data_IF_130777213451
#
_entry.id   IF_130777213451
#
_cell.length_a   1.000
_cell.length_b   1.000
_cell.length_c   1.000
_cell.angle_alpha   90.00
_cell.angle_beta   90.00
_cell.angle_gamma   90.00
#
_symmetry.space_group_name_H-M   'P 1'
#
loop_
_entity.id
_entity.type
_entity.pdbx_description
1 polymer ?
#
# COMPACT_ATOMS: atom_id res chain seq x y z
N UNK A 1 19.62 16.68 16.71
CA UNK A 1 18.46 16.73 15.61
C UNK A 1 19.28 16.67 14.62
N UNK A 2 18.62 14.89 14.02
CA UNK A 2 19.23 13.77 13.35
C UNK A 2 18.99 14.30 12.10
N UNK A 3 19.77 14.97 10.73
CA UNK A 3 19.73 15.45 9.81
C UNK A 3 19.54 13.92 8.72
N UNK A 4 18.38 14.23 7.82
CA UNK A 4 18.22 13.14 6.54
C UNK A 4 19.89 13.20 5.90
N UNK A 5 20.55 11.93 5.58
CA UNK A 5 21.53 11.98 4.87
C UNK A 5 20.47 11.70 3.28
N UNK A 6 21.35 11.92 2.54
CA UNK A 6 21.42 12.02 0.90
C UNK A 6 20.42 10.49 0.47
N UNK A 7 21.08 9.51 0.68
CA UNK A 7 20.75 7.89 0.65
C UNK A 7 19.30 7.71 1.47
N UNK A 8 18.63 8.34 2.24
CA UNK A 8 17.57 8.12 3.28
C UNK A 8 16.79 8.45 2.81
N UNK A 9 16.88 10.07 1.69
CA UNK A 9 16.30 10.83 1.03
C UNK A 9 15.97 9.76 -0.26
N UNK A 10 16.79 9.51 -1.23
CA UNK A 10 16.50 8.63 -1.90
C UNK A 10 15.63 7.54 -2.11
N UNK A 11 15.70 6.59 -0.81
CA UNK A 11 14.93 5.55 -0.47
C UNK A 11 13.20 6.18 -0.57
N UNK A 12 13.05 6.80 -0.22
CA UNK A 12 11.96 7.62 -0.03
C UNK A 12 11.40 8.52 -1.40
N UNK A 13 11.97 8.87 -1.70
CA UNK A 13 11.88 9.45 -3.68
C UNK A 13 11.52 7.94 -4.35
N UNK A 14 11.76 7.32 -4.35
CA UNK A 14 12.22 6.05 -5.22
C UNK A 14 11.71 4.52 -4.27
N UNK A 15 10.50 4.65 -3.94
CA UNK A 15 10.33 3.57 -3.33
C UNK A 15 10.31 2.09 -4.05
N UNK A 16 10.58 1.22 -3.64
CA UNK A 16 10.30 0.12 -4.54
C UNK A 16 9.53 -0.76 -3.94
N UNK A 17 8.04 -0.24 -3.22
CA UNK A 17 6.65 -1.05 -3.23
C UNK A 17 5.75 -0.28 -2.27
N UNK A 18 4.70 0.12 -2.48
CA UNK A 18 3.89 0.54 -1.24
C UNK A 18 3.00 -0.21 -0.80
N UNK A 19 2.81 0.00 0.59
CA UNK A 19 1.65 -0.34 1.42
C UNK A 19 0.54 0.07 1.94
N UNK A 20 -0.77 0.28 1.35
CA UNK A 20 -1.68 0.83 2.02
C UNK A 20 -2.82 0.11 2.75
N UNK A 21 -2.44 1.36 3.70
CA UNK A 21 -3.25 0.38 5.36
C UNK A 21 -4.57 1.26 5.22
N UNK A 22 -5.71 0.31 5.70
CA UNK A 22 -6.74 0.51 5.65
C UNK A 22 -7.40 1.54 4.55
N UNK A 23 -7.23 1.20 3.17
CA UNK A 23 -8.52 1.84 2.36
C UNK A 23 -9.82 0.96 2.68
N UNK A 24 -10.45 2.35 2.45
CA UNK A 24 -11.98 2.26 2.83
C UNK A 24 -13.00 1.65 1.63
N UNK A 25 -13.56 0.55 1.92
CA UNK A 25 -14.42 0.11 0.49
C UNK A 25 -15.22 1.19 0.31
N UNK A 26 -15.97 2.31 1.36
CA UNK A 26 -16.67 3.55 0.94
C UNK A 26 -16.31 4.27 0.01
N UNK A 27 -14.85 4.40 -0.17
CA UNK A 27 -14.12 5.21 -1.48
C UNK A 27 -13.85 4.34 -2.48
N UNK A 28 -14.35 2.84 -2.86
CA UNK A 28 -14.04 1.84 -3.89
C UNK A 28 -12.87 1.56 -3.60
N UNK A 29 -11.85 1.85 -2.70
CA UNK A 29 -10.50 1.26 -2.52
C UNK A 29 -9.93 2.33 -3.32
N UNK A 30 -10.03 3.47 -3.37
CA UNK A 30 -9.27 4.40 -4.14
C UNK A 30 -8.01 4.58 -4.49
N UNK A 31 -6.93 4.57 -2.97
CA UNK A 31 -5.94 4.58 -2.99
C UNK A 31 -4.94 3.69 -3.64
N UNK A 32 -5.77 1.88 -3.56
CA UNK A 32 -5.32 0.73 -4.18
C UNK A 32 -5.35 1.14 -6.07
N UNK A 33 -6.50 1.56 -5.93
CA UNK A 33 -6.58 2.06 -7.52
C UNK A 33 -6.01 2.73 -7.93
N UNK A 34 -5.35 3.91 -7.60
CA UNK A 34 -4.48 5.05 -7.61
C UNK A 34 -3.19 4.48 -8.23
N UNK A 35 -2.52 3.40 -7.30
CA UNK A 35 -1.13 2.75 -7.39
C UNK A 35 -1.26 1.76 -7.87
N UNK A 36 -2.37 1.09 -8.62
CA UNK A 36 -2.52 0.18 -9.45
C UNK A 36 -0.94 -0.52 -10.63
N UNK A 37 -1.30 0.85 -11.35
CA UNK A 37 0.37 1.07 -12.56
C UNK A 37 1.30 1.30 -11.81
N UNK A 38 1.32 1.58 -10.50
CA UNK A 38 2.98 1.38 -9.93
C UNK A 38 3.97 0.71 -9.92
N UNK A 39 5.01 0.46 -10.60
CA UNK A 39 6.18 -0.01 -11.09
C UNK A 39 6.68 -1.62 -10.48
N UNK A 40 6.67 -0.81 -9.12
CA UNK A 40 6.68 -1.63 -7.75
C UNK A 40 5.61 -2.29 -6.99
N UNK A 41 6.48 -3.65 -6.13
CA UNK A 41 5.17 -4.05 -5.25
C UNK A 41 4.33 -3.28 -4.71
N UNK A 42 2.51 -3.50 -5.22
CA UNK A 42 1.72 -3.06 -4.74
C UNK A 42 0.78 -3.80 -3.24
N UNK A 43 1.01 -3.68 -2.15
CA UNK A 43 0.46 -4.42 -0.89
C UNK A 43 -0.97 -3.49 -0.34
N UNK A 44 -1.53 -4.53 0.64
CA UNK A 44 -2.51 -3.75 1.40
C UNK A 44 -2.65 -4.45 3.09
N UNK A 45 -3.05 -3.69 3.62
CA UNK A 45 -3.15 -3.88 5.23
C UNK A 45 -4.35 -3.82 5.77
N UNK A 46 -5.17 -4.91 6.00
CA UNK A 46 -6.41 -4.84 6.48
C UNK A 46 -7.03 -6.26 6.91
N UNK A 47 -7.46 -5.77 8.61
CA UNK A 47 -7.66 -6.53 9.14
C UNK A 47 -9.27 -7.10 9.10
N UNK A 48 -10.26 -6.21 8.67
CA UNK A 48 -11.46 -6.77 8.28
C UNK A 48 -11.42 -7.73 6.75
N UNK A 49 -11.69 -9.08 7.21
CA UNK A 49 -12.08 -10.22 6.49
C UNK A 49 -13.15 -10.10 4.96
N UNK A 50 -13.54 -9.31 5.04
CA UNK A 50 -14.57 -8.87 3.81
C UNK A 50 -13.82 -7.63 3.05
N UNK A 51 -13.21 -6.63 3.36
CA UNK A 51 -12.56 -5.87 2.93
C UNK A 51 -11.29 -6.29 2.10
N UNK A 52 -10.40 -7.48 2.76
CA UNK A 52 -9.12 -7.77 2.57
C UNK A 52 -9.47 -8.77 1.12
N UNK A 53 -10.66 -9.81 1.25
CA UNK A 53 -11.26 -10.53 0.32
C UNK A 53 -11.31 -9.56 -1.08
N UNK A 54 -12.50 -8.77 -1.13
CA UNK A 54 -12.23 -7.53 -2.27
C UNK A 54 -11.45 -6.94 -2.50
N UNK A 55 -10.26 -6.76 -2.21
CA UNK A 55 -9.10 -6.22 -2.52
C UNK A 55 -8.13 -7.31 -2.91
N UNK A 56 -7.81 -8.48 -2.37
CA UNK A 56 -7.71 -9.64 -3.43
C UNK A 56 -7.95 -9.80 -4.09
N UNK A 57 -9.43 -9.45 -4.47
CA UNK A 57 -9.87 -9.73 -6.00
C UNK A 57 -9.66 -8.97 -6.58
N UNK A 58 -9.00 -8.20 -6.08
CA UNK A 58 -8.46 -6.58 -7.46
C UNK A 58 -7.26 -7.28 -7.95
N UNK A 59 -6.42 -8.45 -7.19
CA UNK A 59 -5.10 -8.75 -7.68
C UNK A 59 -4.03 -8.10 -6.94
N UNK A 60 -4.37 -7.96 -5.25
CA UNK A 60 -3.30 -7.20 -4.52
C UNK A 60 -3.56 -7.86 -3.48
N UNK A 61 -2.35 -8.41 -3.08
CA UNK A 61 -2.47 -9.51 -1.77
C UNK A 61 -2.40 -8.45 -0.64
N UNK A 62 -3.39 -8.83 0.57
CA UNK A 62 -3.69 -7.87 1.62
C UNK A 62 -3.07 -9.12 3.03
N UNK A 63 -2.37 -8.10 3.75
CA UNK A 63 -2.26 -8.77 4.76
C UNK A 63 -3.15 -8.01 6.13
N UNK A 64 -3.24 -9.48 7.11
CA UNK A 64 -3.55 -8.88 8.70
C UNK A 64 -2.59 -8.27 8.90
N UNK A 65 -2.21 -7.25 10.21
CA UNK A 65 -1.60 -6.94 10.61
C UNK A 65 -0.95 -8.27 11.41
N UNK A 66 0.58 -8.18 11.41
CA UNK A 66 1.01 -8.92 12.49
C UNK A 66 0.95 -8.98 13.97
#
# INVERSE_FOLDING_TARGET
>A
MRYFDRARLDRVFEPRSIAVVGDKRSSGYGWLRRFKGFDGALYSVHTNPVSARDIEAMGIANYRSV
#
